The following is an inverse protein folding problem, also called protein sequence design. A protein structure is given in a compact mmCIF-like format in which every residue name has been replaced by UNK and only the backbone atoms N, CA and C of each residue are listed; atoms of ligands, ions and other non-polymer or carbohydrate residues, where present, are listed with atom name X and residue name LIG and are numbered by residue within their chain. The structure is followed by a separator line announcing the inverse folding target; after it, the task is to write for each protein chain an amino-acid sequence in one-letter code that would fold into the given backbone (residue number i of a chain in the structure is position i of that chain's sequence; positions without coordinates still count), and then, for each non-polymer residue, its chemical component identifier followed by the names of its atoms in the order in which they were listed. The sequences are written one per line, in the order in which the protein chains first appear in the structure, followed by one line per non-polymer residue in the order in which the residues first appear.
data_IF_487657527000
#
_entry.id   IF_487657527000
#
_cell.length_a   1.000
_cell.length_b   1.000
_cell.length_c   1.000
_cell.angle_alpha   90.00
_cell.angle_beta   90.00
_cell.angle_gamma   90.00
#
_symmetry.space_group_name_H-M   'P 1'
#
loop_
_entity.id
_entity.type
_entity.pdbx_description
1 polymer ?
#
# COMPACT_ATOMS: atom_id res chain seq x y z
N UNK A 1 -19.52 -49.17 -19.86
CA UNK A 1 -20.39 -47.85 -20.16
C UNK A 1 -21.68 -48.37 -20.18
N UNK A 2 -22.22 -49.19 -20.95
CA UNK A 2 -23.73 -49.67 -20.62
C UNK A 2 -23.86 -50.71 -19.35
N UNK A 3 -23.26 -51.28 -19.07
CA UNK A 3 -22.98 -51.84 -17.79
C UNK A 3 -22.76 -50.93 -16.63
N UNK A 4 -22.24 -49.42 -16.32
CA UNK A 4 -21.94 -48.66 -15.43
C UNK A 4 -22.96 -47.59 -15.32
N UNK A 5 -24.05 -47.42 -16.70
CA UNK A 5 -25.43 -46.69 -16.58
C UNK A 5 -26.38 -47.82 -15.76
N UNK A 6 -26.37 -48.99 -15.92
CA UNK A 6 -27.33 -50.13 -15.47
C UNK A 6 -26.71 -50.45 -13.63
N UNK A 7 -25.27 -50.59 -13.49
CA UNK A 7 -25.05 -50.29 -12.09
C UNK A 7 -25.36 -49.33 -11.16
N UNK A 8 -25.46 -47.83 -11.85
CA UNK A 8 -25.68 -47.05 -11.36
C UNK A 8 -27.06 -46.76 -10.67
N UNK A 9 -28.13 -47.48 -11.14
CA UNK A 9 -29.51 -47.47 -10.87
C UNK A 9 -29.58 -48.38 -10.47
N UNK A 10 -28.76 -49.72 -9.77
CA UNK A 10 -28.61 -51.16 -8.91
C UNK A 10 -28.44 -50.58 -7.56
N UNK A 11 -27.26 -49.62 -7.87
CA UNK A 11 -25.95 -49.26 -6.86
C UNK A 11 -25.88 -47.96 -6.88
N UNK A 12 -26.25 -46.71 -6.60
CA UNK A 12 -25.33 -45.21 -6.83
C UNK A 12 -24.15 -45.12 -5.78
N UNK A 13 -23.49 -44.66 -6.64
CA UNK A 13 -22.24 -43.94 -5.78
C UNK A 13 -22.43 -43.41 -4.61
N UNK A 14 -22.28 -43.69 -3.59
CA UNK A 14 -22.14 -42.85 -2.09
C UNK A 14 -20.78 -42.34 -2.19
N UNK A 15 -21.12 -41.15 -1.86
CA UNK A 15 -20.26 -39.57 -1.60
C UNK A 15 -18.80 -39.92 -0.74
N UNK A 16 -19.53 -40.50 0.63
CA UNK A 16 -18.45 -40.67 1.57
C UNK A 16 -17.39 -41.80 1.47
N UNK A 17 -18.32 -42.81 0.90
CA UNK A 17 -17.12 -43.76 0.80
C UNK A 17 -16.03 -43.42 -0.92
N UNK A 18 -16.62 -42.60 -1.76
CA UNK A 18 -15.81 -42.21 -2.86
C UNK A 18 -15.24 -40.82 -2.05
N UNK A 19 -14.86 -39.84 -1.34
CA UNK A 19 -14.34 -39.03 -0.59
C UNK A 19 -13.33 -39.79 0.70
N UNK A 20 -13.95 -40.91 1.10
CA UNK A 20 -12.53 -41.60 1.94
C UNK A 20 -11.61 -42.08 0.65
N UNK A 21 -11.59 -42.61 -0.53
CA UNK A 21 -11.12 -43.17 -1.43
C UNK A 21 -10.19 -42.21 -1.81
N UNK A 22 -10.73 -40.95 -2.46
CA UNK A 22 -10.20 -39.64 -3.04
C UNK A 22 -8.94 -39.41 -1.93
N UNK A 23 -9.54 -39.20 -0.55
CA UNK A 23 -8.63 -38.50 0.46
C UNK A 23 -7.62 -39.47 0.97
N UNK A 24 -7.71 -40.92 0.63
CA UNK A 24 -6.36 -41.70 0.32
C UNK A 24 -5.39 -41.36 -0.31
N UNK A 25 -6.14 -41.48 -1.46
CA UNK A 25 -5.19 -41.07 -2.61
C UNK A 25 -4.36 -39.77 -2.07
N UNK A 26 -4.78 -38.64 -2.09
CA UNK A 26 -4.03 -37.96 -1.88
C UNK A 26 -3.02 -37.81 -0.63
N UNK A 27 -3.61 -38.80 0.83
CA UNK A 27 -2.44 -38.78 1.75
C UNK A 27 -1.31 -39.25 1.11
N UNK A 28 -1.48 -40.27 0.50
CA UNK A 28 -0.57 -41.23 0.11
C UNK A 28 0.76 -40.53 -0.72
N UNK A 29 0.20 -39.29 -1.21
CA UNK A 29 1.21 -38.69 -2.19
C UNK A 29 1.22 -37.13 -1.22
N UNK A 30 1.39 -36.99 0.21
CA UNK A 30 1.67 -36.40 1.07
C UNK A 30 0.83 -35.13 0.84
N UNK A 31 -0.46 -34.93 -0.09
CA UNK A 31 -1.38 -33.95 0.17
C UNK A 31 -2.34 -34.00 1.03
N UNK A 32 -2.50 -33.11 1.82
CA UNK A 32 -3.31 -32.62 3.11
C UNK A 32 -4.18 -31.86 2.94
N UNK A 33 -5.10 -31.31 3.57
CA UNK A 33 -6.31 -30.77 2.89
C UNK A 33 -7.80 -31.26 3.10
N UNK A 34 -8.83 -30.35 3.28
CA UNK A 34 -10.08 -30.70 3.44
C UNK A 34 -10.76 -31.27 2.29
N UNK A 35 -11.50 -32.29 2.04
CA UNK A 35 -11.81 -32.87 0.66
C UNK A 35 -13.32 -33.22 0.40
N UNK A 36 -13.94 -33.25 -0.14
CA UNK A 36 -15.21 -33.57 -0.47
C UNK A 36 -15.14 -34.34 -2.05
N UNK A 37 -16.43 -34.64 -1.84
CA UNK A 37 -16.97 -34.96 -3.42
C UNK A 37 -18.07 -34.66 -3.64
N UNK A 38 -18.80 -35.06 -4.56
CA UNK A 38 -20.15 -34.49 -5.11
C UNK A 38 -20.76 -35.29 -6.37
N UNK A 39 -21.81 -35.90 -6.37
CA UNK A 39 -22.59 -37.05 -7.00
C UNK A 39 -23.50 -36.30 -7.63
N UNK A 40 -23.76 -36.65 -8.93
CA UNK A 40 -24.71 -36.12 -9.53
C UNK A 40 -25.57 -36.66 -10.35
N UNK A 41 -26.95 -36.99 -9.99
CA UNK A 41 -27.73 -37.80 -10.97
C UNK A 41 -28.96 -36.89 -11.21
N UNK A 42 -29.29 -36.85 -12.59
CA UNK A 42 -29.76 -35.94 -13.40
C UNK A 42 -30.27 -34.58 -12.48
N UNK A 43 -30.93 -34.21 -11.83
CA UNK A 43 -31.48 -32.84 -10.98
C UNK A 43 -31.03 -33.19 -9.59
N UNK A 44 -30.61 -34.31 -9.24
CA UNK A 44 -30.14 -34.60 -7.72
C UNK A 44 -29.06 -34.47 -7.73
N UNK A 45 -28.39 -33.59 -6.81
CA UNK A 45 -26.89 -33.21 -6.21
C UNK A 45 -26.64 -33.88 -4.59
N UNK A 46 -25.78 -35.14 -4.48
CA UNK A 46 -25.55 -35.57 -3.00
C UNK A 46 -24.35 -34.73 -2.81
N UNK A 47 -23.72 -34.55 -1.69
CA UNK A 47 -22.48 -34.01 -1.12
C UNK A 47 -22.30 -35.16 -0.72
N UNK A 48 -20.90 -35.16 -0.14
CA UNK A 48 -19.85 -36.17 1.10
C UNK A 48 -20.22 -35.30 2.33
N UNK A 49 -20.38 -35.83 3.79
CA UNK A 49 -20.85 -34.74 4.82
C UNK A 49 -22.37 -33.54 4.44
N UNK A 50 -22.58 -34.30 4.84
CA UNK A 50 -24.50 -33.67 3.91
C UNK A 50 -24.26 -31.97 4.87
N UNK A 51 -23.56 -31.20 4.84
CA UNK A 51 -23.53 -29.86 5.40
C UNK A 51 -22.12 -28.62 4.93
N UNK A 52 -21.53 -29.17 4.63
CA UNK A 52 -20.31 -28.59 3.96
C UNK A 52 -20.36 -27.74 2.69
N UNK A 53 -21.12 -26.42 2.79
CA UNK A 53 -20.79 -25.92 1.78
C UNK A 53 -19.17 -25.62 0.97
N UNK A 54 -18.66 -25.76 -0.13
CA UNK A 54 -17.69 -25.74 -0.82
C UNK A 54 -16.61 -24.48 -0.41
N UNK A 55 -15.40 -24.42 0.15
CA UNK A 55 -14.58 -23.42 0.84
C UNK A 55 -14.77 -22.96 -0.69
N UNK A 56 -14.17 -21.52 -0.88
CA UNK A 56 -14.12 -20.61 -1.92
C UNK A 56 -12.76 -20.94 -2.40
N UNK A 57 -12.30 -20.98 -1.39
CA UNK A 57 -10.80 -21.61 -2.00
C UNK A 57 -10.71 -23.27 -2.13
N UNK A 58 -11.35 -23.87 -2.08
CA UNK A 58 -11.17 -25.09 -3.06
C UNK A 58 -11.01 -24.88 -4.83
N UNK A 59 -9.90 -26.00 -4.49
CA UNK A 59 -9.63 -26.66 -6.19
C UNK A 59 -10.88 -27.44 -6.63
N UNK A 60 -11.79 -27.33 -7.35
CA UNK A 60 -12.65 -28.19 -8.22
C UNK A 60 -11.74 -29.29 -9.27
N UNK A 61 -12.11 -30.47 -9.21
CA UNK A 61 -11.76 -31.49 -10.19
C UNK A 61 -12.61 -31.22 -11.27
N UNK A 62 -12.07 -31.58 -12.35
CA UNK A 62 -13.48 -31.69 -13.57
C UNK A 62 -14.08 -32.53 -13.10
N UNK A 63 -15.46 -32.73 -14.27
CA UNK A 63 -16.81 -33.33 -13.78
C UNK A 63 -16.42 -34.41 -14.84
N UNK A 64 -16.43 -35.71 -14.02
CA UNK A 64 -16.23 -36.77 -15.09
C UNK A 64 -17.70 -37.46 -15.28
N UNK A 65 -17.79 -37.99 -16.58
CA UNK A 65 -18.94 -38.63 -16.85
C UNK A 65 -18.91 -39.96 -16.73
N UNK A 66 -19.80 -40.34 -15.84
CA UNK A 66 -19.61 -41.80 -15.44
C UNK A 66 -20.93 -43.03 -16.47
N UNK A 67 -21.34 -42.20 -16.98
CA UNK A 67 -22.67 -43.37 -17.73
C UNK A 67 -22.60 -42.82 -18.78
N UNK A 68 -23.18 -43.49 -20.01
CA UNK A 68 -23.19 -43.27 -21.60
C UNK A 68 -24.20 -41.69 -21.61
N UNK A 69 -25.57 -41.94 -20.83
CA UNK A 69 -26.20 -40.79 -20.90
C UNK A 69 -25.69 -39.15 -20.22
N UNK A 70 -24.91 -39.60 -19.92
CA UNK A 70 -24.03 -38.33 -19.47
C UNK A 70 -25.11 -37.62 -18.26
N UNK A 71 -25.92 -38.18 -17.03
CA UNK A 71 -26.60 -37.67 -16.48
C UNK A 71 -26.30 -37.95 -15.29
N UNK A 72 -24.83 -38.46 -15.09
CA UNK A 72 -24.31 -38.73 -13.95
C UNK A 72 -23.18 -38.58 -14.04
N UNK A 73 -22.61 -37.48 -13.06
CA UNK A 73 -21.42 -36.81 -13.08
C UNK A 73 -20.92 -37.04 -11.27
N UNK A 74 -19.20 -37.16 -11.43
CA UNK A 74 -18.39 -37.03 -10.02
C UNK A 74 -17.68 -35.89 -10.42
N UNK A 75 -17.59 -35.09 -9.29
CA UNK A 75 -16.61 -34.10 -8.98
C UNK A 75 -16.14 -34.19 -7.93
N UNK A 76 -14.99 -34.01 -7.49
CA UNK A 76 -14.12 -34.07 -6.29
C UNK A 76 -13.46 -32.38 -5.57
N UNK A 77 -13.55 -32.34 -4.78
CA UNK A 77 -12.75 -30.97 -4.37
C UNK A 77 -11.99 -31.00 -3.08
N UNK A 78 -10.70 -30.43 -2.95
CA UNK A 78 -9.78 -30.20 -2.18
C UNK A 78 -9.67 -29.03 -2.03
N UNK A 79 -9.79 -28.74 -0.58
CA UNK A 79 -9.04 -27.42 -0.02
C UNK A 79 -7.34 -27.75 0.57
N UNK A 80 -6.39 -26.82 0.09
CA UNK A 80 -4.83 -27.55 0.44
C UNK A 80 -4.53 -27.49 1.87
N UNK A 81 -4.34 -27.94 2.37
CA UNK A 81 -3.27 -26.89 3.21
C UNK A 81 -1.94 -26.25 2.95
N UNK A 82 -1.78 -25.05 3.43
CA UNK A 82 -1.00 -24.04 2.73
C UNK A 82 0.52 -24.63 2.67
N UNK A 83 0.63 -25.40 3.96
CA UNK A 83 1.37 -26.96 4.00
C UNK A 83 1.70 -27.11 2.59
N UNK A 84 1.13 -27.89 2.63
CA UNK A 84 1.12 -28.89 0.54
C UNK A 84 1.00 -28.06 -0.09
N UNK A 85 0.49 -26.68 -0.35
CA UNK A 85 1.07 -25.68 -1.22
C UNK A 85 2.28 -25.53 -1.53
N UNK A 86 3.44 -25.00 -0.45
CA UNK A 86 4.71 -24.77 -0.16
C UNK A 86 5.10 -25.50 -0.75
N UNK A 87 5.08 -27.06 -0.30
CA UNK A 87 5.91 -28.41 -0.32
C UNK A 87 6.13 -28.52 -1.98
N UNK A 88 4.79 -28.26 -2.38
CA UNK A 88 4.73 -28.77 -4.23
C UNK A 88 4.78 -27.34 -5.42
N UNK A 89 5.15 -26.10 -4.71
CA UNK A 89 5.64 -25.35 -5.59
C UNK A 89 7.26 -25.47 -6.35
N UNK A 90 7.43 -25.08 -7.33
CA UNK A 90 8.14 -25.40 -8.50
C UNK A 90 9.29 -24.68 -7.52
N UNK A 91 10.93 -24.74 -7.79
CA UNK A 91 11.94 -23.83 -7.29
C UNK A 91 12.25 -22.61 -8.25
N UNK A 92 11.54 -23.04 -9.42
CA UNK A 92 11.92 -21.72 -10.52
C UNK A 92 10.49 -20.52 -9.81
N UNK A 93 9.63 -20.66 -9.23
CA UNK A 93 8.52 -19.98 -9.01
C UNK A 93 9.04 -19.70 -7.73
N UNK A 94 9.58 -20.11 -6.94
CA UNK A 94 10.06 -20.33 -5.19
C UNK A 94 10.72 -18.84 -5.76
N UNK A 95 11.93 -19.09 -6.08
CA UNK A 95 12.85 -17.85 -6.47
C UNK A 95 12.34 -16.86 -7.16
N UNK A 96 11.61 -16.84 -8.34
CA UNK A 96 10.98 -16.04 -8.81
C UNK A 96 10.06 -14.67 -7.55
N UNK A 97 8.97 -15.51 -6.68
CA UNK A 97 8.49 -15.11 -5.54
C UNK A 97 9.49 -14.05 -4.55
N UNK A 98 10.63 -14.83 -4.40
CA UNK A 98 11.55 -14.48 -3.43
C UNK A 98 12.30 -13.35 -4.14
N UNK A 99 12.71 -12.85 -5.22
CA UNK A 99 13.11 -12.15 -5.98
C UNK A 99 12.18 -10.67 -5.86
N UNK A 100 10.70 -10.80 -6.38
CA UNK A 100 9.93 -9.51 -5.85
C UNK A 100 9.76 -9.26 -4.40
N UNK A 101 9.60 -10.39 -3.70
CA UNK A 101 9.62 -9.72 -2.55
C UNK A 101 10.71 -8.91 -1.80
N UNK A 102 11.93 -9.21 -2.66
CA UNK A 102 13.00 -8.45 -2.18
C UNK A 102 13.22 -7.05 -3.08
N UNK A 103 12.59 -6.98 -4.21
CA UNK A 103 12.69 -5.70 -4.97
C UNK A 103 11.08 -4.94 -4.45
N UNK A 104 10.26 -5.51 -4.05
CA UNK A 104 9.08 -4.88 -2.84
C UNK A 104 9.61 -4.43 -1.69
N UNK A 105 10.59 -4.89 -1.01
CA UNK A 105 11.02 -4.40 0.03
C UNK A 105 12.29 -3.30 -0.25
N UNK A 106 12.88 -3.12 -1.13
CA UNK A 106 13.89 -2.05 -1.41
C UNK A 106 13.18 -0.94 -1.87
N UNK A 107 12.14 -0.87 -2.57
CA UNK A 107 11.33 0.14 -3.06
C UNK A 107 10.66 0.60 -1.37
N UNK A 108 10.26 0.37 -1.15
CA UNK A 108 9.71 0.61 0.70
C UNK A 108 11.03 1.06 1.74
N UNK A 109 12.14 0.52 1.28
CA UNK A 109 13.11 1.15 2.07
C UNK A 109 13.57 2.75 1.23
N UNK A 110 13.95 2.71 0.28
CA UNK A 110 14.16 3.94 -0.94
C UNK A 110 12.86 4.88 -1.04
N UNK A 111 11.62 4.40 -0.38
CA UNK A 111 10.92 5.13 -0.34
C UNK A 111 10.52 6.44 1.23
N UNK A 112 11.08 5.16 2.21
CA UNK A 112 11.13 5.52 3.51
C UNK A 112 12.45 6.64 3.61
N UNK A 113 13.21 6.32 2.81
CA UNK A 113 14.76 7.45 2.64
C UNK A 113 14.01 8.71 2.45
N UNK A 114 13.44 8.26 0.99
CA UNK A 114 13.21 10.02 0.52
C UNK A 114 12.31 10.64 1.15
N UNK A 115 11.31 9.83 1.91
CA UNK A 115 10.41 10.47 3.20
C UNK A 115 11.44 11.80 4.14
N UNK A 116 12.35 10.54 4.38
CA UNK A 116 12.71 11.16 5.82
C UNK A 116 13.57 12.07 5.73
N UNK A 117 14.26 12.33 4.49
CA UNK A 117 15.13 13.31 3.73
C UNK A 117 14.10 14.85 3.18
N UNK A 118 12.73 14.55 2.93
CA UNK A 118 12.01 15.90 2.89
C UNK A 118 12.08 16.06 4.03
N UNK A 119 11.54 15.31 5.19
CA UNK A 119 11.28 15.75 6.73
C UNK A 119 12.49 16.63 7.44
N UNK A 120 13.31 16.02 7.09
CA UNK A 120 14.60 17.15 7.39
C UNK A 120 15.37 17.58 7.27
N UNK A 121 14.80 18.52 5.95
CA UNK A 121 14.95 19.57 5.06
C UNK A 121 13.70 20.44 5.41
N UNK A 122 12.97 19.89 5.79
CA UNK A 122 11.33 20.77 5.97
C UNK A 122 11.42 22.05 7.20
N UNK A 123 11.47 23.58 6.49
CA UNK A 123 11.23 24.58 7.69
C UNK A 123 10.40 24.70 8.51
N UNK A 124 10.12 24.43 9.95
CA UNK A 124 9.18 24.41 10.67
C UNK A 124 9.43 25.70 11.67
N UNK A 125 8.37 26.37 11.10
CA UNK A 125 7.71 27.47 12.16
C UNK A 125 7.07 27.53 13.51
N UNK A 126 7.21 27.70 14.28
CA UNK A 126 6.68 27.71 15.65
C UNK A 126 5.98 29.00 16.05
N UNK A 127 5.17 29.72 15.57
CA UNK A 127 5.07 30.85 16.05
C UNK A 127 4.52 31.27 17.66
N UNK A 128 3.89 29.96 18.54
CA UNK A 128 3.54 30.44 20.00
C UNK A 128 4.89 31.00 20.31
N UNK A 129 5.95 29.30 20.44
CA UNK A 129 7.18 29.84 21.03
C UNK A 129 8.16 30.25 20.92
N UNK A 130 7.76 30.90 19.68
CA UNK A 130 8.87 31.83 18.45
C UNK A 130 10.33 31.02 18.30
N UNK A 131 9.93 30.01 17.72
CA UNK A 131 11.08 29.04 17.30
C UNK A 131 11.35 28.84 15.66
N UNK A 132 12.41 28.85 15.12
CA UNK A 132 12.66 28.70 13.98
C UNK A 132 13.58 27.32 13.74
N UNK A 133 12.79 26.10 13.46
CA UNK A 133 14.05 24.57 12.95
C UNK A 133 13.62 24.79 11.32
N UNK A 134 14.90 24.20 10.91
CA UNK A 134 15.22 23.92 9.81
C UNK A 134 15.62 22.66 9.61
N UNK A 135 14.89 21.59 9.12
CA UNK A 135 15.46 20.07 9.89
C UNK A 135 15.41 19.71 11.31
N UNK A 136 16.35 19.60 11.89
CA UNK A 136 16.79 19.08 13.06
C UNK A 136 17.75 20.51 13.59
N UNK A 137 17.92 21.38 12.84
CA UNK A 137 18.52 22.89 14.16
C UNK A 137 17.70 23.66 14.27
N UNK A 138 17.71 24.20 15.35
CA UNK A 138 17.27 25.03 16.07
C UNK A 138 17.78 26.48 15.52
N UNK A 139 17.14 27.24 15.08
CA UNK A 139 17.76 28.66 14.43
C UNK A 139 17.54 30.00 15.58
N UNK A 140 18.67 30.83 15.48
CA UNK A 140 18.19 31.88 16.72
C UNK A 140 17.83 32.82 15.62
N UNK A 141 16.20 33.81 16.00
CA UNK A 141 15.93 34.36 15.15
C UNK A 141 15.20 35.62 15.79
N UNK A 142 15.01 36.89 14.85
CA UNK A 142 13.82 37.54 16.30
C UNK A 142 12.27 37.18 15.84
N UNK A 143 11.57 38.07 16.55
CA UNK A 143 10.29 38.13 16.79
C UNK A 143 9.63 38.72 15.36
N UNK A 144 10.04 39.29 14.85
CA UNK A 144 9.35 40.32 13.82
C UNK A 144 10.42 39.85 12.71
N UNK A 145 11.31 39.09 12.33
CA UNK A 145 12.00 38.51 11.29
C UNK A 145 11.20 37.11 11.45
N UNK A 146 11.33 36.32 12.16
CA UNK A 146 10.39 35.27 12.33
C UNK A 146 8.67 35.12 11.56
N UNK A 147 7.95 36.52 11.75
CA UNK A 147 6.81 36.73 11.97
C UNK A 147 6.78 36.72 10.19
N UNK A 148 8.00 37.92 9.25
CA UNK A 148 8.18 38.09 8.17
C UNK A 148 8.49 36.74 7.40
N UNK A 149 9.41 36.04 7.84
CA UNK A 149 9.71 34.72 7.40
C UNK A 149 8.53 33.80 7.11
N UNK A 150 7.58 33.87 8.42
CA UNK A 150 6.59 33.08 8.04
C UNK A 150 5.28 33.53 7.24
N UNK A 151 5.33 35.06 6.91
CA UNK A 151 4.17 35.51 6.06
C UNK A 151 4.98 35.09 4.82
N UNK A 152 6.18 34.71 4.17
CA UNK A 152 6.79 34.34 3.25
C UNK A 152 6.71 33.02 2.74
N UNK A 153 6.72 32.42 3.82
CA UNK A 153 6.58 30.52 3.68
C UNK A 153 5.26 30.56 3.90
N UNK A 154 4.16 30.85 4.66
CA UNK A 154 2.71 30.88 3.95
C UNK A 154 2.38 30.89 2.74
N UNK A 155 2.97 32.08 1.89
CA UNK A 155 2.77 32.39 0.85
C UNK A 155 4.09 31.91 -0.31
N UNK A 156 4.80 31.14 -0.23
CA UNK A 156 6.05 29.91 -0.98
C UNK A 156 5.35 29.84 -2.38
N UNK A 157 5.85 29.50 -3.32
CA UNK A 157 5.80 30.04 -4.74
C UNK A 157 5.54 31.54 -5.08
N UNK A 158 5.05 32.38 -4.58
CA UNK A 158 4.46 33.81 -5.20
C UNK A 158 5.37 34.85 -4.12
N UNK A 159 5.34 35.84 -5.27
CA UNK A 159 5.71 36.95 -4.97
C UNK A 159 4.91 37.70 -3.89
N UNK A 160 5.74 38.29 -2.21
CA UNK A 160 4.84 38.85 -1.59
C UNK A 160 5.18 41.01 -2.13
N UNK A 161 4.28 41.58 -2.21
CA UNK A 161 4.65 42.89 -2.89
C UNK A 161 5.17 43.65 -0.87
N UNK A 162 6.17 44.77 -1.08
CA UNK A 162 6.63 45.87 -0.05
C UNK A 162 5.43 46.13 0.49
N UNK A 163 4.68 46.81 -0.21
CA UNK A 163 2.87 47.30 0.44
C UNK A 163 2.24 46.09 0.85
N UNK A 164 2.70 44.77 0.64
CA UNK A 164 1.41 43.72 1.38
C UNK A 164 2.49 43.38 2.93
N UNK A 165 3.86 43.69 2.43
CA UNK A 165 4.41 43.63 4.06
C UNK A 165 4.22 44.55 5.01
N UNK A 166 4.18 45.66 4.35
CA UNK A 166 3.99 46.99 5.14
C UNK A 166 2.50 46.94 5.87
N UNK A 167 1.76 46.42 4.90
CA UNK A 167 0.71 46.92 5.68
C UNK A 167 -0.07 45.23 6.48
N UNK A 168 1.00 44.44 6.84
CA UNK A 168 0.07 43.35 7.58
C UNK A 168 1.64 43.71 8.88
N UNK A 169 2.78 44.25 8.60
CA UNK A 169 3.64 44.06 9.62
C UNK A 169 3.77 45.91 10.58
N UNK A 170 3.10 46.58 9.81
CA UNK A 170 3.69 48.31 10.07
C UNK A 170 2.68 49.28 9.26
N UNK A 171 1.12 49.15 9.57
CA UNK A 171 0.45 49.43 8.48
C UNK A 171 0.39 51.23 9.06
N UNK A 172 1.14 51.61 10.01
CA UNK A 172 1.12 52.84 10.60
C UNK A 172 2.53 53.45 10.32
N UNK A 173 3.45 53.12 9.90
CA UNK A 173 5.08 53.48 9.66
C UNK A 173 5.18 54.16 8.30
N UNK A 174 5.54 55.22 8.24
CA UNK A 174 6.03 55.73 7.26
C UNK A 174 7.83 55.41 6.87
N UNK A 175 8.18 54.27 7.79
CA UNK A 175 9.83 54.54 7.97
C UNK A 175 10.13 52.70 7.46
N UNK A 176 8.70 51.64 7.03
CA UNK A 176 8.88 50.73 7.64
C UNK A 176 9.45 50.01 6.28
N UNK A 177 9.88 50.79 4.85
CA UNK A 177 10.65 50.05 3.86
C UNK A 177 11.88 49.92 4.73
N UNK A 178 12.74 50.59 5.18
CA UNK A 178 13.68 50.63 5.69
C UNK A 178 13.99 49.36 6.81
N UNK A 179 13.08 49.48 7.31
CA UNK A 179 12.89 48.06 8.56
C UNK A 179 12.69 46.73 8.00
N UNK A 180 11.91 46.96 7.03
CA UNK A 180 11.74 46.00 5.75
C UNK A 180 13.27 45.37 5.13
N UNK A 181 13.88 46.24 4.80
CA UNK A 181 15.36 46.06 4.29
C UNK A 181 16.37 45.31 5.13
N UNK A 182 16.04 45.94 6.80
CA UNK A 182 17.04 45.37 7.72
C UNK A 182 16.51 44.01 7.90
N UNK A 183 15.09 43.71 7.99
CA UNK A 183 14.69 42.59 8.17
C UNK A 183 15.23 41.25 7.23
N UNK A 184 15.07 42.05 6.16
CA UNK A 184 15.37 40.92 5.23
C UNK A 184 16.68 40.19 4.76
N UNK A 185 17.57 41.27 5.72
CA UNK A 185 18.96 41.28 5.84
C UNK A 185 19.39 40.73 6.45
N UNK A 186 18.62 40.48 7.88
CA UNK A 186 18.68 39.85 9.19
C UNK A 186 18.29 38.28 8.72
N UNK A 187 16.94 37.53 8.31
CA UNK A 187 16.50 36.50 7.81
C UNK A 187 17.29 36.32 6.65
N UNK A 188 17.86 36.69 5.60
CA UNK A 188 18.99 36.07 4.38
C UNK A 188 20.75 35.48 5.31
N UNK A 189 20.39 36.17 6.70
CA UNK A 189 21.82 35.58 7.16
C UNK A 189 21.56 34.31 7.89
N UNK A 190 20.44 33.94 8.25
CA UNK A 190 19.90 32.94 8.80
C UNK A 190 19.85 31.66 7.83
N UNK A 191 18.84 32.29 7.01
CA UNK A 191 19.28 31.01 5.55
C UNK A 191 20.09 30.79 5.07
N UNK A 192 21.44 31.71 5.08
CA UNK A 192 22.72 31.23 4.40
C UNK A 192 23.42 30.22 5.05
N UNK A 193 23.07 29.20 5.92
CA UNK A 193 23.25 28.27 6.32
C UNK A 193 22.41 27.52 5.77
N UNK A 194 21.30 26.93 5.27
CA UNK A 194 20.82 26.31 4.75
C UNK A 194 20.58 26.81 2.60
N UNK A 195 21.61 26.20 2.11
CA UNK A 195 21.68 26.36 0.86
C UNK A 195 20.13 26.38 -0.34
N UNK A 196 19.30 25.52 0.50
CA UNK A 196 18.31 24.89 -0.52
C UNK A 196 16.71 26.03 0.01
N UNK A 197 16.81 27.22 0.84
CA UNK A 197 16.12 28.18 1.05
C UNK A 197 16.54 29.31 0.66
N UNK A 198 15.92 29.99 -0.17
CA UNK A 198 16.78 31.08 -0.82
C UNK A 198 15.66 32.31 -0.71
N UNK A 199 15.86 33.54 -0.06
CA UNK A 199 15.30 34.89 -0.30
C UNK A 199 15.51 35.76 -1.02
N UNK A 200 14.49 35.93 -2.27
CA UNK A 200 14.69 36.23 -3.52
C UNK A 200 14.25 37.94 -3.90
N UNK A 201 14.64 38.81 -3.98
CA UNK A 201 14.46 40.17 -4.65
C UNK A 201 14.06 40.00 -5.88
N UNK A 202 12.87 40.39 -5.84
CA UNK A 202 12.48 40.55 -7.47
C UNK A 202 12.10 42.29 -7.73
N UNK A 203 13.13 42.83 -8.92
CA UNK A 203 12.90 44.36 -8.32
C UNK A 203 11.59 44.94 -9.15
N UNK A 204 11.32 45.84 -8.37
CA UNK A 204 9.87 46.68 -8.62
C UNK A 204 8.52 45.79 -8.07
N UNK A 205 9.07 44.39 -8.04
CA UNK A 205 7.74 43.81 -7.17
C UNK A 205 7.39 43.20 -5.74
N UNK A 206 8.52 43.07 -5.18
CA UNK A 206 9.10 42.51 -3.32
C UNK A 206 10.22 41.23 -3.46
N UNK A 207 9.42 40.50 -2.50
CA UNK A 207 10.14 39.43 -2.30
C UNK A 207 10.05 37.74 -2.40
N UNK A 208 10.18 36.89 -2.53
CA UNK A 208 10.07 35.76 -2.80
C UNK A 208 10.80 34.89 -2.04
N UNK A 209 10.28 33.76 -1.41
CA UNK A 209 10.97 32.41 -0.36
C UNK A 209 10.83 31.43 -1.64
N UNK A 210 12.21 31.16 -1.84
CA UNK A 210 12.34 29.39 -2.51
C UNK A 210 12.41 28.34 -1.70
N UNK A 211 11.19 27.50 -1.51
CA UNK A 211 11.60 25.99 -1.03
C UNK A 211 12.49 25.20 -1.61
N UNK A 212 13.23 24.21 -1.36
CA UNK A 212 13.44 22.92 -1.89
C UNK A 212 12.23 22.37 -2.74
#
# INVERSE_FOLDING_TARGET
MLNQYILSQLKPIKPDELNATFRKILSDHDITGRTGTIYYNKSISQHSDQSSAIPRTAYNTPRYIVDITQNIKVQAWVNYDFKTILRHIDNTLFWLIGQLMILIFILIFLKKEKDTQTLLTLMNIDMEKQELYIGNKKCNIQKLDLTLLNMLYEKAGTCVSREEIKKSLWPTDDNANEKIDAHIKSIRKVLKEFQEYKLITVRGKGYYLRIP
#
